data_IF_815157460252
#
_entry.id   IF_815157460252
#
_cell.length_a   1.000
_cell.length_b   1.000
_cell.length_c   1.000
_cell.angle_alpha   90.00
_cell.angle_beta   90.00
_cell.angle_gamma   90.00
#
_symmetry.space_group_name_H-M   'P 1'
#
loop_
_entity.id
_entity.type
_entity.pdbx_description
1 polymer ?
#
# COMPACT_ATOMS: atom_id res chain seq x y z
N UNK A 1 77.11 -27.13 6.79
CA UNK A 1 76.54 -26.31 8.13
C UNK A 1 75.52 -25.74 7.69
N UNK A 2 74.16 -26.17 7.89
CA UNK A 2 73.24 -26.64 8.60
C UNK A 2 72.46 -27.66 8.36
N UNK A 3 72.24 -28.69 9.30
CA UNK A 3 71.45 -29.46 9.82
C UNK A 3 69.77 -28.99 9.27
N UNK A 4 69.09 -30.51 9.12
CA UNK A 4 67.39 -30.52 9.44
C UNK A 4 67.08 -30.82 9.84
N UNK A 5 65.93 -29.85 10.13
CA UNK A 5 64.63 -30.41 11.30
C UNK A 5 63.58 -29.85 11.01
N UNK A 6 61.96 -30.21 10.92
CA UNK A 6 61.52 -31.33 11.51
C UNK A 6 59.94 -30.25 12.47
N UNK A 7 58.99 -30.19 11.82
CA UNK A 7 57.89 -30.27 12.56
C UNK A 7 57.11 -30.23 11.45
N UNK A 8 55.95 -31.31 11.15
CA UNK A 8 55.06 -31.83 11.91
C UNK A 8 53.44 -31.55 12.13
N UNK A 9 52.56 -31.55 11.38
CA UNK A 9 51.19 -32.54 11.58
C UNK A 9 50.05 -31.20 11.51
N UNK A 10 49.64 -31.76 10.76
CA UNK A 10 47.77 -32.56 10.72
C UNK A 10 46.69 -31.50 11.11
N UNK A 11 45.47 -30.75 10.28
CA UNK A 11 44.57 -31.02 10.56
C UNK A 11 43.50 -30.90 9.38
N UNK A 12 43.06 -32.38 8.79
CA UNK A 12 42.08 -32.46 7.72
C UNK A 12 40.88 -32.03 8.23
N UNK A 13 40.06 -31.39 7.04
CA UNK A 13 38.60 -30.87 6.80
C UNK A 13 38.17 -30.18 7.51
N UNK A 14 36.96 -29.04 7.04
CA UNK A 14 36.49 -29.60 6.10
C UNK A 14 35.69 -28.00 5.74
N UNK A 15 35.77 -28.06 4.22
CA UNK A 15 35.11 -26.47 3.51
C UNK A 15 33.70 -26.77 3.45
N UNK A 16 33.05 -26.33 4.40
CA UNK A 16 31.11 -26.45 4.01
C UNK A 16 31.21 -25.09 4.14
N UNK A 17 31.18 -24.17 3.06
CA UNK A 17 30.43 -23.28 2.81
C UNK A 17 29.09 -23.53 2.41
N UNK A 18 28.77 -22.63 3.80
CA UNK A 18 27.18 -22.78 4.07
C UNK A 18 26.82 -20.87 4.20
N UNK A 19 26.89 -20.20 2.82
CA UNK A 19 26.63 -19.04 3.72
C UNK A 19 25.06 -18.31 4.24
N UNK A 20 25.02 -18.76 5.13
CA UNK A 20 23.69 -18.07 5.98
C UNK A 20 23.39 -16.10 5.21
N UNK A 21 23.00 -16.54 4.11
CA UNK A 21 22.40 -14.74 3.81
C UNK A 21 21.93 -14.29 4.95
N UNK A 22 22.99 -13.43 5.95
CA UNK A 22 21.75 -12.89 7.44
C UNK A 22 20.73 -12.02 6.33
N UNK A 23 19.86 -12.32 6.85
CA UNK A 23 18.96 -11.41 6.42
C UNK A 23 18.60 -10.02 6.83
N UNK A 24 19.61 -9.08 5.86
CA UNK A 24 19.14 -7.60 6.56
C UNK A 24 17.77 -7.36 6.33
N UNK A 25 17.74 -6.96 7.88
CA UNK A 25 16.37 -6.37 8.56
C UNK A 25 16.01 -5.37 6.99
N UNK A 26 15.02 -5.24 6.32
CA UNK A 26 14.59 -4.41 5.70
C UNK A 26 14.54 -2.91 6.53
N UNK A 27 15.05 -1.63 5.69
CA UNK A 27 15.24 -0.63 6.53
C UNK A 27 13.86 -0.52 7.46
N UNK A 28 13.66 0.07 8.22
CA UNK A 28 12.04 0.22 8.73
C UNK A 28 11.59 1.81 7.93
N UNK A 29 10.53 1.49 7.25
CA UNK A 29 10.16 2.88 6.30
C UNK A 29 9.81 3.86 7.17
N UNK A 30 10.37 5.02 7.06
CA UNK A 30 9.91 6.42 7.46
C UNK A 30 8.44 6.46 6.92
N UNK A 31 7.43 6.49 7.62
CA UNK A 31 6.40 7.52 7.55
C UNK A 31 6.54 8.94 8.16
N UNK A 32 7.11 9.71 7.48
CA UNK A 32 6.92 10.91 7.41
C UNK A 32 6.32 12.08 6.55
N UNK A 33 6.04 13.54 6.55
CA UNK A 33 5.50 14.25 6.28
C UNK A 33 4.08 14.06 5.90
N UNK A 34 3.13 15.07 5.11
CA UNK A 34 1.85 15.13 5.35
C UNK A 34 1.24 14.87 3.79
N UNK A 35 -0.09 14.30 3.39
CA UNK A 35 -0.96 14.32 2.72
C UNK A 35 -1.84 14.82 2.49
N UNK A 36 -2.21 15.60 1.40
CA UNK A 36 -3.46 16.41 1.34
C UNK A 36 -4.55 15.57 1.09
N UNK A 37 -5.48 15.61 1.97
CA UNK A 37 -7.04 15.03 1.30
C UNK A 37 -7.68 14.84 -0.42
N UNK A 38 -7.27 15.66 -1.11
CA UNK A 38 -7.61 15.52 -2.27
C UNK A 38 -6.59 14.57 -2.75
N UNK A 39 -5.16 14.52 -2.80
CA UNK A 39 -4.32 13.17 -2.95
C UNK A 39 -4.94 12.07 -2.43
N UNK A 40 -4.97 11.85 -1.04
CA UNK A 40 -6.05 10.65 -0.67
C UNK A 40 -7.55 10.15 -1.56
N UNK A 41 -8.02 10.94 -1.33
CA UNK A 41 -9.39 10.76 -2.12
C UNK A 41 -9.14 10.40 -3.43
N UNK A 42 -8.42 10.64 -4.26
CA UNK A 42 -8.63 11.38 -5.85
C UNK A 42 -8.56 9.30 -6.12
N UNK A 43 -8.41 8.03 -4.92
CA UNK A 43 -7.98 6.82 -5.32
C UNK A 43 -9.95 6.16 -4.58
N UNK A 44 -10.12 6.82 -4.19
CA UNK A 44 -11.42 6.12 -3.67
C UNK A 44 -12.30 5.92 -4.48
N UNK A 45 -13.05 4.92 -4.77
CA UNK A 45 -14.08 4.13 -5.96
C UNK A 45 -15.13 3.56 -4.94
N UNK A 46 -15.19 3.84 -3.11
CA UNK A 46 -17.04 2.81 -2.94
C UNK A 46 -16.43 1.65 -2.41
N UNK A 47 -15.66 1.19 -3.00
CA UNK A 47 -15.69 -0.64 -2.55
C UNK A 47 -15.17 -1.35 -1.26
N UNK A 48 -14.65 0.05 -0.24
CA UNK A 48 -13.88 -0.39 0.72
C UNK A 48 -15.24 -0.69 1.52
N UNK A 49 -16.34 -0.92 1.82
CA UNK A 49 -17.05 -1.12 2.70
C UNK A 49 -17.67 0.23 3.63
N UNK A 50 -17.27 0.81 2.99
CA UNK A 50 -17.27 2.63 4.16
C UNK A 50 -16.10 2.54 5.28
N UNK A 51 -15.15 2.03 4.56
CA UNK A 51 -13.93 2.09 5.80
C UNK A 51 -13.69 3.58 5.68
N UNK A 52 -13.36 4.35 4.67
CA UNK A 52 -12.67 5.54 4.24
C UNK A 52 -14.05 6.32 4.78
N UNK A 53 -14.91 6.18 4.93
CA UNK A 53 -15.95 7.70 5.95
C UNK A 53 -15.19 6.78 7.77
N UNK A 54 -15.52 5.74 7.84
CA UNK A 54 -14.47 5.61 8.98
C UNK A 54 -13.48 6.33 9.36
N UNK A 55 -12.41 6.51 8.40
CA UNK A 55 -11.43 6.54 8.85
C UNK A 55 -11.27 8.47 8.85
N UNK A 56 -11.93 9.00 7.91
CA UNK A 56 -12.48 10.21 8.17
C UNK A 56 -13.59 10.83 9.71
N UNK A 57 -14.11 10.08 9.77
CA UNK A 57 -14.80 10.02 11.20
C UNK A 57 -13.59 10.13 12.39
N UNK A 58 -12.99 9.05 12.07
CA UNK A 58 -11.65 8.77 13.43
C UNK A 58 -10.66 9.43 13.26
N UNK A 59 -10.32 10.78 11.58
CA UNK A 59 -9.80 11.75 12.22
C UNK A 59 -10.15 13.16 12.02
N UNK A 60 -11.28 13.56 12.61
CA UNK A 60 -12.36 14.16 12.74
C UNK A 60 -12.40 14.98 11.95
N UNK A 61 -12.09 14.69 10.46
CA UNK A 61 -12.89 15.36 9.11
C UNK A 61 -14.42 14.86 8.81
N UNK A 62 -14.55 16.22 8.54
CA UNK A 62 -16.02 16.15 8.45
C UNK A 62 -16.83 15.72 6.71
N UNK A 63 -17.59 15.13 6.43
CA UNK A 63 -18.00 14.79 4.92
C UNK A 63 -18.86 14.59 4.64
N UNK A 64 -19.88 16.40 4.27
CA UNK A 64 -21.80 16.54 5.09
C UNK A 64 -22.12 16.30 3.61
N UNK A 65 -21.64 15.41 2.77
CA UNK A 65 -21.88 14.37 0.97
C UNK A 65 -21.78 13.04 1.73
N UNK A 66 -21.56 12.80 2.49
CA UNK A 66 -21.50 11.73 3.35
C UNK A 66 -20.63 10.47 2.66
N UNK A 67 -19.48 11.28 1.80
CA UNK A 67 -18.75 10.32 0.87
C UNK A 67 -16.86 10.65 0.92
N UNK A 68 -17.16 12.22 0.57
CA UNK A 68 -16.03 12.64 0.79
C UNK A 68 -15.85 13.49 1.69
N UNK A 69 -14.68 14.25 2.55
CA UNK A 69 -14.13 14.91 3.42
C UNK A 69 -14.69 16.39 2.94
N UNK A 70 -15.12 17.65 3.17
CA UNK A 70 -15.65 18.72 2.80
C UNK A 70 -14.44 19.64 2.72
N UNK A 71 -13.21 19.49 3.45
CA UNK A 71 -12.28 20.41 3.14
C UNK A 71 -11.12 19.44 2.37
N UNK A 72 -11.12 19.88 1.21
CA UNK A 72 -9.98 18.72 0.30
C UNK A 72 -8.60 19.38 0.22
N UNK A 73 -8.46 20.18 0.72
CA UNK A 73 -7.33 20.99 1.74
C UNK A 73 -6.64 21.04 2.61
N UNK A 74 -7.05 19.68 3.18
CA UNK A 74 -6.75 19.49 4.77
C UNK A 74 -5.50 18.89 4.25
N UNK A 75 -4.49 18.80 5.20
CA UNK A 75 -3.16 18.01 5.37
C UNK A 75 -3.37 17.48 6.65
N UNK A 76 -3.10 15.92 6.18
CA UNK A 76 -2.70 14.86 7.22
C UNK A 76 -1.63 14.23 7.14
N UNK A 77 -1.14 14.10 8.57
CA UNK A 77 -0.26 13.28 8.99
C UNK A 77 -0.24 11.73 7.97
N UNK A 78 1.20 11.61 7.14
CA UNK A 78 0.96 10.29 6.63
C UNK A 78 1.21 9.01 7.48
N UNK A 79 1.31 9.06 9.04
CA UNK A 79 1.52 7.98 9.56
C UNK A 79 -0.53 8.19 10.05
N UNK A 80 -1.29 8.76 9.90
CA UNK A 80 -2.66 8.92 10.20
C UNK A 80 -3.47 8.23 8.77
N UNK A 81 -3.11 8.64 7.75
CA UNK A 81 -3.22 8.15 6.34
C UNK A 81 -3.05 5.85 6.47
N UNK A 82 -1.52 5.92 7.13
CA UNK A 82 -1.20 4.10 7.32
C UNK A 82 -2.31 3.98 8.03
N UNK A 83 -2.52 4.70 9.09
CA UNK A 83 -3.53 3.95 10.31
C UNK A 83 -4.96 3.40 9.80
N UNK A 84 -5.28 4.53 8.97
CA UNK A 84 -6.51 4.41 8.04
C UNK A 84 -6.57 3.36 6.74
N UNK A 85 -5.69 3.12 6.22
CA UNK A 85 -5.75 2.00 5.82
C UNK A 85 -5.37 0.71 6.54
N UNK A 86 -4.46 0.72 7.65
CA UNK A 86 -4.56 -0.56 8.52
C UNK A 86 -5.55 -0.90 9.37
N UNK A 87 -6.28 -0.05 10.06
CA UNK A 87 -7.01 -0.43 11.16
C UNK A 87 -8.32 -0.01 10.70
N UNK A 88 -9.05 -0.04 9.47
CA UNK A 88 -10.18 0.60 9.42
C UNK A 88 -10.40 0.29 7.78
N UNK A 89 -8.93 -0.30 7.04
CA UNK A 89 -9.10 -0.83 5.62
C UNK A 89 -9.51 -0.08 4.68
N UNK A 90 -9.10 1.36 4.55
CA UNK A 90 -9.14 2.37 3.35
C UNK A 90 -8.84 2.35 2.23
N UNK A 91 -9.34 1.60 1.41
CA UNK A 91 -8.81 1.60 -0.25
C UNK A 91 -7.70 2.58 -0.41
N UNK A 92 -8.12 3.60 -0.58
CA UNK A 92 -7.71 4.87 -1.25
C UNK A 92 -6.31 5.48 -0.26
N UNK A 93 -6.52 5.38 1.06
CA UNK A 93 -5.26 5.34 2.07
C UNK A 93 -4.14 4.36 1.36
N UNK A 94 -4.32 3.24 1.03
CA UNK A 94 -3.51 2.15 0.80
C UNK A 94 -3.19 2.69 -0.44
N UNK A 95 -3.82 2.79 -1.61
CA UNK A 95 -3.16 3.33 -2.65
C UNK A 95 -2.28 5.26 -2.78
N UNK A 96 -2.59 5.62 -2.19
CA UNK A 96 -2.38 7.15 -2.12
C UNK A 96 -0.75 6.85 -1.42
N UNK A 97 -0.96 5.45 -0.14
CA UNK A 97 1.01 5.44 0.26
C UNK A 97 1.55 4.58 -0.24
N UNK A 98 0.69 3.61 -1.40
CA UNK A 98 1.46 2.57 -2.24
C UNK A 98 2.28 3.96 -3.42
N UNK A 99 1.46 4.91 -4.27
CA UNK A 99 2.39 5.35 -4.72
C UNK A 99 3.36 6.87 -4.83
N UNK A 100 2.65 7.20 -3.06
CA UNK A 100 3.83 8.23 -2.24
C UNK A 100 4.81 7.73 -2.09
N UNK A 101 5.31 6.03 -1.59
CA UNK A 101 6.26 5.55 -1.44
C UNK A 101 7.15 4.66 -2.21
N UNK A 102 6.28 3.96 -3.27
CA UNK A 102 6.60 3.48 -4.65
C UNK A 102 6.31 1.90 -4.00
N UNK A 103 5.37 1.26 -3.31
CA UNK A 103 5.12 -0.02 -2.82
C UNK A 103 4.65 -1.03 -3.69
N UNK A 104 5.32 -1.96 -3.56
CA UNK A 104 5.51 -3.28 -4.28
C UNK A 104 4.25 -3.82 -4.06
N UNK A 105 2.72 -3.61 -4.06
CA UNK A 105 1.84 -4.43 -3.61
C UNK A 105 0.35 -3.64 -4.76
N UNK A 106 -0.03 -5.11 -4.41
CA UNK A 106 -1.38 -4.62 -5.32
C UNK A 106 -1.96 -3.23 -5.41
N UNK A 107 -2.43 -2.71 -6.53
CA UNK A 107 -3.90 -1.18 -6.05
C UNK A 107 -4.53 -1.86 -5.85
N UNK A 108 -5.31 -1.44 -5.06
CA UNK A 108 -6.87 -1.46 -4.35
C UNK A 108 -7.43 -0.61 -5.56
N UNK A 109 -7.19 0.78 -5.71
CA UNK A 109 -8.05 1.21 -7.13
C UNK A 109 -7.89 0.40 -7.86
N UNK A 110 -6.59 -0.25 -8.55
CA UNK A 110 -6.84 -0.94 -10.17
C UNK A 110 -7.62 -2.42 -10.02
N UNK A 111 -7.68 -3.07 -8.80
CA UNK A 111 -8.45 -4.23 -8.21
C UNK A 111 -9.78 -3.43 -8.25
N UNK A 112 -10.40 -2.19 -8.21
CA UNK A 112 -11.82 -1.78 -8.08
C UNK A 112 -12.01 -1.95 -9.60
N UNK A 113 -11.23 -1.25 -10.46
CA UNK A 113 -11.35 -1.35 -11.63
C UNK A 113 -11.36 -2.42 -12.59
N UNK A 114 -10.62 -3.58 -12.62
CA UNK A 114 -11.07 -4.82 -12.40
C UNK A 114 -12.37 -5.28 -12.77
N UNK A 115 -12.56 -5.18 -11.31
CA UNK A 115 -13.77 -5.95 -11.14
C UNK A 115 -14.76 -4.91 -11.44
N UNK A 116 -15.04 -3.76 -11.75
CA UNK A 116 -16.20 -2.98 -12.21
C UNK A 116 -16.44 -2.72 -13.73
N UNK A 117 -15.58 -2.73 -14.16
CA UNK A 117 -15.02 -2.36 -15.83
C UNK A 117 -14.67 -3.64 -16.60
N UNK A 118 -13.61 -5.03 -15.93
CA UNK A 118 -13.63 -5.97 -16.78
C UNK A 118 -12.37 -5.83 -17.46
N UNK A 119 -10.91 -4.92 -16.76
CA UNK A 119 -9.87 -4.27 -17.42
C UNK A 119 -8.82 -3.89 -16.36
N UNK A 120 -8.15 -4.55 -16.55
CA UNK A 120 -6.69 -4.45 -15.61
C UNK A 120 -5.98 -3.14 -16.67
N UNK A 121 -5.37 -2.80 -15.09
CA UNK A 121 -3.81 -1.81 -15.99
C UNK A 121 -4.62 -0.16 -16.28
N UNK A 122 -6.01 0.11 -15.47
CA UNK A 122 -6.56 1.12 -16.29
C UNK A 122 -6.24 2.44 -14.96
N UNK A 123 -5.47 1.86 -13.98
CA UNK A 123 -5.74 3.33 -12.73
C UNK A 123 -4.87 4.43 -13.36
N UNK A 124 -3.87 4.62 -13.54
CA UNK A 124 -3.10 5.97 -14.28
C UNK A 124 -4.03 6.99 -15.26
N UNK A 125 -5.06 6.02 -16.30
CA UNK A 125 -5.76 6.57 -16.77
C UNK A 125 -7.03 7.24 -16.06
N UNK A 126 -7.49 6.19 -15.58
CA UNK A 126 -8.58 6.83 -14.57
C UNK A 126 -8.62 7.82 -13.35
N UNK A 127 -7.11 8.19 -13.51
CA UNK A 127 -6.49 9.47 -12.52
C UNK A 127 -6.77 10.71 -13.35
N UNK A 128 -6.88 10.44 -14.46
CA UNK A 128 -6.72 11.43 -15.51
C UNK A 128 -7.46 11.45 -16.54
N UNK A 129 -9.24 10.64 -16.87
CA UNK A 129 -9.68 10.66 -17.35
C UNK A 129 -11.11 10.55 -17.55
N UNK A 130 -11.57 11.66 -17.25
CA UNK A 130 -12.69 11.49 -16.56
C UNK A 130 -14.05 11.29 -17.45
N UNK A 131 -14.05 10.72 -18.46
CA UNK A 131 -14.97 9.68 -19.46
C UNK A 131 -14.23 8.41 -18.65
N UNK A 132 -13.46 8.18 -18.37
CA UNK A 132 -13.27 6.44 -17.34
C UNK A 132 -13.95 7.03 -16.31
N UNK A 133 -13.86 7.69 -15.38
CA UNK A 133 -14.55 8.11 -14.57
C UNK A 133 -16.15 8.09 -14.29
N UNK A 134 -16.51 8.45 -15.23
CA UNK A 134 -18.03 8.34 -15.44
C UNK A 134 -18.20 7.15 -15.85
N UNK A 135 -17.55 6.32 -16.57
CA UNK A 135 -17.64 4.90 -17.07
C UNK A 135 -17.85 4.68 -15.76
N UNK A 136 -17.02 4.46 -14.87
CA UNK A 136 -16.89 3.38 -13.52
C UNK A 136 -18.49 3.59 -12.71
N UNK A 137 -18.69 5.28 -12.79
CA UNK A 137 -20.05 5.36 -12.27
C UNK A 137 -21.06 4.37 -12.24
N UNK A 138 -21.47 5.02 -13.77
CA UNK A 138 -22.48 4.18 -14.83
C UNK A 138 -22.07 2.57 -14.03
N UNK A 139 -21.10 1.84 -14.34
CA UNK A 139 -21.14 0.57 -14.04
C UNK A 139 -21.07 0.00 -12.66
N UNK A 140 -20.90 0.90 -11.73
CA UNK A 140 -20.44 0.47 -10.23
C UNK A 140 -21.77 -0.29 -9.56
N UNK A 141 -23.00 0.36 -9.84
CA UNK A 141 -24.33 0.15 -9.51
C UNK A 141 -24.33 -1.38 -8.97
N UNK A 142 -24.26 -2.27 -9.02
CA UNK A 142 -24.60 -3.63 -9.29
C UNK A 142 -23.80 -4.08 -7.83
N UNK A 143 -22.22 -3.56 -7.95
CA UNK A 143 -21.48 -3.48 -6.63
C UNK A 143 -21.44 -2.84 -5.40
N UNK A 144 -22.39 -1.79 -5.48
CA UNK A 144 -22.90 -0.91 -4.15
C UNK A 144 -22.89 -1.20 -3.01
N UNK A 145 -22.96 -2.91 -2.68
CA UNK A 145 -23.03 -3.44 -1.64
C UNK A 145 -22.19 -4.75 -1.54
N UNK A 146 -21.33 -4.49 -2.24
CA UNK A 146 -19.87 -5.28 -2.46
C UNK A 146 -19.01 -4.46 -1.25
N UNK A 147 -18.18 -5.25 -0.36
CA UNK A 147 -17.29 -4.79 0.03
C UNK A 147 -15.78 -5.71 -0.62
N UNK A 148 -14.75 -4.70 -1.35
CA UNK A 148 -13.64 -5.68 -2.00
C UNK A 148 -12.76 -5.81 -0.55
N UNK A 149 -12.27 -7.44 -0.40
CA UNK A 149 -11.08 -7.38 0.96
C UNK A 149 -9.63 -6.83 0.05
N UNK A 150 -9.25 -6.43 1.43
CA UNK A 150 -7.71 -5.62 1.41
C UNK A 150 -6.70 -6.76 1.18
N UNK A 151 -6.12 -7.07 0.25
CA UNK A 151 -4.91 -8.45 0.34
C UNK A 151 -3.96 -8.25 1.70
N UNK A 152 -3.67 -9.24 2.28
CA UNK A 152 -2.50 -9.36 3.09
C UNK A 152 -1.29 -9.10 2.52
N UNK A 153 -0.68 -8.82 1.05
CA UNK A 153 0.16 -8.36 0.91
C UNK A 153 0.02 -7.09 0.78
N UNK A 154 -0.95 -5.91 0.93
CA UNK A 154 -0.93 -4.47 0.77
C UNK A 154 -0.59 -4.21 2.20
N UNK A 155 -1.47 -4.94 3.19
CA UNK A 155 -1.36 -4.88 4.86
C UNK A 155 0.29 -4.89 4.92
N UNK A 156 1.01 -5.85 4.66
CA UNK A 156 2.38 -6.35 4.60
C UNK A 156 2.88 -5.34 4.15
N UNK A 157 2.84 -4.53 3.13
CA UNK A 157 3.25 -3.86 2.40
C UNK A 157 3.78 -2.31 3.35
N UNK A 158 2.37 -1.93 4.00
CA UNK A 158 2.30 -0.81 4.83
C UNK A 158 2.79 -1.16 6.61
N UNK A 159 2.76 -2.67 6.78
CA UNK A 159 3.59 -2.85 7.98
C UNK A 159 4.90 -2.58 8.29
#
# INVERSE_FOLDING_TARGET
>A
MFTAAGVTVLMSGTVSSATGAAAVAAPVRTWDGQIQVSDWERYYLGLDGGAHQKALRALNLTHGNGVHADDQYAMVPVASVRRAALEFGDHAAADVLRDRFGLDSPSMLGRGLKLVLGEDGLEGRYLDDPGLQLRYIGYRRPYARYAMPMPDAVRRALA
#
